data_IF_007558541871
#
_entry.id   IF_007558541871
#
_cell.length_a   1.000
_cell.length_b   1.000
_cell.length_c   1.000
_cell.angle_alpha   90.00
_cell.angle_beta   90.00
_cell.angle_gamma   90.00
#
_symmetry.space_group_name_H-M   'P 1'
#
loop_
_entity.id
_entity.type
_entity.pdbx_description
1 polymer ?
#
# COMPACT_ATOMS: atom_id res chain seq x y z
N UNK A 1 33.89 13.02 12.89
CA UNK A 1 33.76 12.48 12.96
C UNK A 1 32.80 11.84 12.64
N UNK A 2 32.26 11.77 12.82
CA UNK A 2 31.91 11.42 12.14
C UNK A 2 31.06 10.71 12.24
N UNK A 3 30.76 10.73 11.74
CA UNK A 3 30.21 10.06 11.67
C UNK A 3 29.83 8.89 11.35
N UNK A 4 30.38 8.58 11.04
CA UNK A 4 30.33 7.76 10.54
C UNK A 4 29.93 7.30 11.50
N UNK A 5 30.68 7.46 11.71
CA UNK A 5 30.81 6.48 11.87
C UNK A 5 29.55 5.71 12.02
N UNK A 6 28.52 6.49 11.86
CA UNK A 6 27.72 5.25 11.41
C UNK A 6 27.59 4.99 9.91
N UNK A 7 28.84 3.94 10.06
CA UNK A 7 28.51 3.10 9.08
C UNK A 7 27.19 2.05 8.79
N UNK A 8 26.62 1.90 8.16
CA UNK A 8 25.05 1.04 8.10
C UNK A 8 25.43 0.11 7.99
N UNK A 9 25.22 -1.06 8.50
CA UNK A 9 25.75 -2.73 7.97
C UNK A 9 24.62 -2.83 6.49
N UNK A 10 25.25 -3.80 5.67
CA UNK A 10 24.56 -4.17 4.49
C UNK A 10 23.20 -4.60 4.34
N UNK A 11 22.83 -5.04 5.68
CA UNK A 11 21.91 -5.47 6.04
C UNK A 11 20.76 -3.75 6.18
N UNK A 12 21.12 -3.36 6.49
CA UNK A 12 20.63 -2.06 7.09
C UNK A 12 20.36 -1.21 6.11
N UNK A 13 21.09 -1.08 4.84
CA UNK A 13 20.98 -0.55 3.60
C UNK A 13 19.79 -0.81 2.76
N UNK A 14 19.16 0.23 2.53
CA UNK A 14 17.72 0.31 1.59
C UNK A 14 18.29 -0.35 0.28
N UNK A 15 17.61 -1.08 -0.27
CA UNK A 15 17.80 -1.25 -1.38
C UNK A 15 17.68 0.17 -2.34
N UNK A 16 18.38 0.29 -3.21
CA UNK A 16 17.86 0.86 -4.28
C UNK A 16 16.80 1.03 -5.00
N UNK A 17 15.81 2.56 -5.27
CA UNK A 17 14.82 2.17 -6.18
C UNK A 17 14.90 1.53 -7.17
N UNK A 18 14.18 0.80 -7.70
CA UNK A 18 14.16 0.20 -9.22
C UNK A 18 13.30 1.05 -10.26
N UNK A 19 13.89 2.68 -10.93
CA UNK A 19 12.80 3.17 -11.58
C UNK A 19 11.93 2.30 -12.43
N UNK A 20 12.90 1.50 -13.70
CA UNK A 20 11.68 0.53 -14.64
C UNK A 20 10.59 0.00 -14.37
N UNK A 21 10.71 -0.49 -12.65
CA UNK A 21 9.75 -1.30 -11.93
C UNK A 21 8.53 -0.62 -11.58
N UNK A 22 8.86 1.40 -11.04
CA UNK A 22 8.24 1.87 -10.20
C UNK A 22 7.52 1.87 -11.57
N UNK A 23 7.82 2.64 -12.97
CA UNK A 23 7.28 2.92 -14.23
C UNK A 23 6.07 1.70 -14.43
N UNK A 24 6.74 0.38 -13.84
CA UNK A 24 5.29 -0.63 -14.42
C UNK A 24 4.42 -0.61 -13.62
N UNK A 25 4.89 -0.14 -12.19
CA UNK A 25 3.88 -0.04 -11.01
C UNK A 25 3.27 1.36 -11.20
N UNK A 26 3.83 2.41 -11.39
CA UNK A 26 2.03 3.07 -12.18
C UNK A 26 1.22 2.94 -13.12
N UNK A 27 1.61 1.87 -13.88
CA UNK A 27 0.85 1.52 -15.13
C UNK A 27 -0.77 0.86 -14.57
N UNK A 28 -0.56 0.46 -13.29
CA UNK A 28 -1.79 -0.18 -12.66
C UNK A 28 -2.43 1.07 -11.96
N UNK A 29 -2.40 2.33 -12.49
CA UNK A 29 -3.27 3.06 -11.99
C UNK A 29 -3.83 4.39 -13.07
N UNK A 30 -5.17 4.30 -12.72
CA UNK A 30 -5.19 5.83 -13.81
C UNK A 30 -5.01 7.23 -13.55
N UNK A 31 -5.40 8.14 -14.54
CA UNK A 31 -5.22 9.33 -14.28
C UNK A 31 -5.34 10.26 -12.60
N UNK A 32 -6.83 9.64 -12.10
CA UNK A 32 -7.06 9.99 -10.80
C UNK A 32 -6.37 9.39 -9.55
N UNK A 33 -5.48 8.20 -10.01
CA UNK A 33 -4.95 7.46 -9.15
C UNK A 33 -5.72 6.17 -8.50
N UNK A 34 -6.75 5.69 -9.21
CA UNK A 34 -7.73 4.74 -9.05
C UNK A 34 -6.84 3.63 -9.51
N UNK A 35 -6.81 2.19 -8.62
CA UNK A 35 -6.49 0.87 -9.24
C UNK A 35 -7.01 0.30 -9.82
N UNK A 36 -6.47 0.46 -11.39
CA UNK A 36 -6.82 -0.58 -13.05
C UNK A 36 -7.45 -1.65 -12.76
N UNK A 37 -6.46 -2.94 -12.04
CA UNK A 37 -6.69 -4.01 -12.20
C UNK A 37 -5.68 -4.91 -11.09
N UNK A 38 -5.75 -5.73 -10.47
CA UNK A 38 -5.20 -6.76 -9.40
C UNK A 38 -3.95 -7.02 -10.43
N UNK A 39 -2.73 -7.15 -9.93
CA UNK A 39 -1.71 -7.82 -10.91
C UNK A 39 -1.51 -9.24 -10.32
N UNK A 40 -0.78 -9.75 -11.64
CA UNK A 40 -1.05 -11.21 -11.78
C UNK A 40 0.71 -11.25 -10.88
N UNK A 41 1.64 -10.43 -11.61
CA UNK A 41 3.07 -10.56 -10.91
C UNK A 41 2.60 -10.28 -9.21
N UNK A 42 2.85 -11.32 -8.43
CA UNK A 42 3.11 -11.06 -7.33
C UNK A 42 3.72 -10.22 -6.59
N UNK A 43 5.13 -9.78 -6.86
CA UNK A 43 5.63 -9.00 -6.74
C UNK A 43 5.16 -7.32 -6.74
N UNK A 44 4.42 -7.24 -7.64
CA UNK A 44 3.14 -5.67 -8.06
C UNK A 44 2.43 -5.87 -6.88
N UNK A 45 1.87 -7.00 -6.46
CA UNK A 45 0.61 -6.80 -5.60
C UNK A 45 0.85 -5.71 -4.21
N UNK A 46 1.92 -6.22 -3.36
CA UNK A 46 2.38 -5.81 -2.43
C UNK A 46 2.26 -3.62 -2.54
N UNK A 47 3.56 -3.52 -3.30
CA UNK A 47 3.06 -1.85 -3.77
C UNK A 47 1.91 -1.30 -4.05
N UNK A 48 1.16 -1.92 -4.59
CA UNK A 48 -0.48 -1.71 -5.09
C UNK A 48 -1.59 -1.30 -3.75
N UNK A 49 -1.06 -2.53 -2.93
CA UNK A 49 -1.86 -2.49 -1.61
C UNK A 49 -1.28 -1.35 -0.89
N UNK A 50 0.04 -1.51 -0.75
CA UNK A 50 0.14 0.13 -0.03
C UNK A 50 -0.28 1.42 -0.29
N UNK A 51 -0.20 1.22 -1.46
CA UNK A 51 -1.18 2.73 -2.21
C UNK A 51 -2.12 2.64 -1.66
N UNK A 52 -3.54 1.35 -1.72
CA UNK A 52 -4.76 1.78 -0.83
C UNK A 52 -4.71 1.88 0.91
N UNK A 53 -3.44 1.49 1.43
CA UNK A 53 -2.97 1.58 2.71
C UNK A 53 -3.32 2.98 3.30
N UNK A 54 -2.11 3.52 2.10
CA UNK A 54 -2.21 5.34 2.74
C UNK A 54 -3.22 5.81 2.64
N UNK A 55 -4.35 5.46 1.93
CA UNK A 55 -5.41 6.15 1.85
C UNK A 55 -6.59 6.35 2.47
N UNK A 56 -6.52 5.02 3.46
CA UNK A 56 -7.37 4.57 4.45
C UNK A 56 -7.06 5.75 5.85
N UNK A 57 -7.97 6.07 6.40
CA UNK A 57 -7.29 7.17 7.29
C UNK A 57 -7.22 6.16 8.48
N UNK A 58 -5.56 6.86 9.41
CA UNK A 58 -5.02 6.22 10.53
C UNK A 58 -5.85 5.96 11.94
N UNK A 59 -5.73 5.56 12.25
CA UNK A 59 -6.52 5.78 13.73
C UNK A 59 -7.95 5.50 13.91
N UNK A 60 -8.36 5.26 13.12
CA UNK A 60 -9.70 5.32 12.98
C UNK A 60 -10.46 3.86 12.46
N UNK A 61 -11.77 3.38 13.17
CA UNK A 61 -12.20 2.33 13.28
C UNK A 61 -13.15 2.14 12.24
N UNK A 62 -13.44 1.00 11.43
CA UNK A 62 -14.11 1.51 9.85
C UNK A 62 -15.38 -0.30 10.21
N UNK A 63 -16.63 0.04 10.24
CA UNK A 63 -17.37 -1.19 9.65
C UNK A 63 -17.23 -1.98 8.48
N UNK A 64 -17.11 -2.55 8.20
CA UNK A 64 -17.21 -3.47 6.92
C UNK A 64 -17.99 -2.81 6.12
N UNK A 65 -18.85 -2.26 6.12
CA UNK A 65 -19.62 -1.65 4.87
C UNK A 65 -18.39 -0.16 4.48
N UNK A 66 -18.30 0.42 5.95
CA UNK A 66 -17.28 1.74 5.34
C UNK A 66 -15.78 1.19 4.60
N UNK A 67 -15.20 0.40 5.09
CA UNK A 67 -14.12 -0.03 4.39
C UNK A 67 -14.12 -0.36 3.07
N UNK A 68 -15.48 -1.09 2.58
CA UNK A 68 -15.96 -1.22 1.48
C UNK A 68 -15.55 0.05 0.06
N UNK A 69 -16.75 0.66 0.79
CA UNK A 69 -16.85 2.56 0.73
C UNK A 69 -15.36 3.11 0.19
N UNK A 70 -14.31 2.90 1.21
CA UNK A 70 -13.50 3.56 1.05
C UNK A 70 -12.52 2.81 -0.06
N UNK A 71 -12.45 1.18 -0.39
CA UNK A 71 -11.68 0.70 -1.14
C UNK A 71 -12.43 0.76 -2.40
N UNK A 72 -13.78 0.83 -2.47
CA UNK A 72 -14.48 0.73 -3.67
C UNK A 72 -14.48 2.39 -4.60
N UNK A 73 -14.06 2.93 -4.08
CA UNK A 73 -13.47 4.49 -4.13
C UNK A 73 -12.58 4.66 -4.70
N UNK A 74 -11.46 3.48 -4.88
CA UNK A 74 -9.67 3.48 -5.08
C UNK A 74 -9.25 2.43 -5.97
N UNK A 75 -10.20 2.14 -6.47
CA UNK A 75 -10.22 0.76 -7.21
C UNK A 75 -11.46 0.44 -8.44
N UNK A 76 -11.19 -0.36 -9.60
CA UNK A 76 -12.09 -0.33 -10.79
C UNK A 76 -12.29 -1.41 -11.22
N UNK A 77 -11.60 -2.29 -10.42
CA UNK A 77 -12.34 -4.06 -10.78
C UNK A 77 -13.02 -4.33 -9.74
N UNK A 78 -13.99 -3.98 -8.86
CA UNK A 78 -15.07 -4.20 -8.19
C UNK A 78 -14.94 -5.50 -7.27
N UNK A 79 -13.96 -5.16 -6.56
CA UNK A 79 -13.57 -6.59 -5.76
C UNK A 79 -12.85 -6.04 -4.66
N UNK A 80 -13.92 -5.65 -3.38
CA UNK A 80 -13.44 -5.00 -2.32
C UNK A 80 -12.58 -6.23 -1.68
N UNK A 81 -13.39 -7.88 -1.75
CA UNK A 81 -13.50 -9.01 -0.90
C UNK A 81 -12.15 -9.22 -0.54
N UNK A 82 -11.81 -9.38 -2.26
CA UNK A 82 -10.17 -9.83 -2.22
C UNK A 82 -9.61 -8.87 -1.45
N UNK A 83 -9.38 -7.33 -1.80
CA UNK A 83 -8.41 -6.39 -0.92
C UNK A 83 -8.53 -6.50 0.38
N UNK A 84 -9.93 -6.47 1.06
CA UNK A 84 -9.82 -6.50 2.59
C UNK A 84 -9.19 -7.96 3.10
N UNK A 85 -9.07 -9.52 2.01
CA UNK A 85 -8.60 -10.40 2.72
C UNK A 85 -7.08 -10.02 2.78
N UNK A 86 -6.48 -9.85 1.27
CA UNK A 86 -4.98 -9.24 1.03
C UNK A 86 -4.61 -8.44 1.90
N UNK A 87 -4.87 -7.19 2.26
CA UNK A 87 -4.66 -6.38 3.26
C UNK A 87 -4.24 -6.78 4.96
N UNK A 88 -5.78 -7.67 5.34
CA UNK A 88 -5.76 -8.34 6.43
C UNK A 88 -4.30 -9.00 6.85
N UNK A 89 -4.35 -10.34 5.54
CA UNK A 89 -3.48 -11.50 5.43
C UNK A 89 -1.51 -10.90 5.24
N UNK A 90 -1.66 -9.22 4.81
CA UNK A 90 -0.23 -8.82 4.72
C UNK A 90 -0.21 -8.01 6.19
N UNK A 91 -0.55 -8.19 6.97
CA UNK A 91 -0.67 -7.25 8.06
C UNK A 91 -1.27 -5.32 8.10
N UNK A 92 -1.52 -4.96 7.14
CA UNK A 92 -1.83 -3.63 6.76
C UNK A 92 -3.62 -3.13 7.32
N UNK A 93 -3.86 -4.10 7.62
CA UNK A 93 -5.03 -3.88 8.30
C UNK A 93 -5.42 -4.57 8.98
N UNK A 94 -6.28 -4.92 10.44
CA UNK A 94 -6.90 -5.68 11.23
C UNK A 94 -8.13 -6.02 11.25
N UNK A 95 -8.72 -6.77 11.50
CA UNK A 95 -10.45 -7.11 11.45
C UNK A 95 -10.50 -8.18 12.69
N UNK A 96 -11.69 -7.96 13.49
CA UNK A 96 -12.33 -8.34 14.38
C UNK A 96 -12.34 -9.56 13.87
N UNK A 97 -12.84 -10.51 14.81
CA UNK A 97 -12.95 -12.23 14.59
C UNK A 97 -14.45 -12.52 14.04
N UNK A 98 -15.18 -11.92 14.24
CA UNK A 98 -16.53 -11.23 13.62
C UNK A 98 -16.20 -10.94 11.69
N UNK A 99 -15.43 -10.36 11.96
CA UNK A 99 -15.12 -9.37 10.53
C UNK A 99 -16.09 -7.80 10.37
N UNK A 100 -16.60 -8.03 11.97
CA UNK A 100 -17.45 -6.53 11.81
C UNK A 100 -16.38 -4.65 11.67
N UNK A 101 -15.65 -5.28 12.69
CA UNK A 101 -14.77 -4.11 12.70
C UNK A 101 -13.36 -4.18 11.61
N UNK A 102 -12.81 -3.13 11.73
CA UNK A 102 -11.62 -2.98 10.90
C UNK A 102 -11.05 -1.69 10.94
N UNK A 103 -9.42 -1.85 11.04
CA UNK A 103 -8.65 -0.59 11.66
C UNK A 103 -7.19 -1.22 10.58
N UNK A 104 -6.88 0.20 9.71
CA UNK A 104 -5.46 0.34 9.56
C UNK A 104 -4.42 0.26 10.73
N UNK A 105 -3.28 -0.97 10.22
CA UNK A 105 -2.43 -0.94 10.85
C UNK A 105 -1.04 0.29 10.81
N UNK A 106 -0.55 0.19 11.47
CA UNK A 106 0.21 1.53 11.67
C UNK A 106 1.73 0.91 11.04
N UNK A 107 2.08 0.71 10.00
CA UNK A 107 3.03 0.52 9.31
C UNK A 107 4.19 0.94 8.56
N UNK A 108 5.92 0.96 8.41
CA UNK A 108 6.10 1.81 7.35
C UNK A 108 5.98 0.89 5.92
N UNK A 109 5.85 1.81 5.05
CA UNK A 109 6.13 0.78 3.79
C UNK A 109 7.21 0.60 3.20
N UNK A 110 7.71 -0.21 2.11
CA UNK A 110 8.64 -0.03 1.61
C UNK A 110 9.29 0.76 1.27
N UNK A 111 10.53 1.43 0.84
CA UNK A 111 10.58 2.22 -0.11
C UNK A 111 10.09 2.50 -1.32
N UNK A 112 10.18 1.75 -2.37
CA UNK A 112 9.45 1.33 -3.32
C UNK A 112 8.10 1.81 -3.63
N UNK A 113 7.14 1.30 -2.36
CA UNK A 113 5.66 1.64 -1.79
C UNK A 113 5.77 3.66 -1.89
N UNK A 114 6.64 3.48 -0.83
CA UNK A 114 6.44 4.99 -0.99
C UNK A 114 6.85 5.82 -1.83
N UNK A 115 7.46 5.82 -2.87
CA UNK A 115 7.55 6.37 -4.01
C UNK A 115 6.97 6.09 -4.91
N UNK A 116 6.30 5.19 -4.97
CA UNK A 116 4.68 5.34 -5.60
C UNK A 116 3.70 5.74 -4.89
N UNK A 117 3.03 5.95 -3.75
CA UNK A 117 1.90 6.46 -3.14
C UNK A 117 2.88 8.09 -3.29
N UNK A 118 3.96 8.62 -3.31
CA UNK A 118 4.56 10.07 -3.45
C UNK A 118 4.13 10.19 -4.79
N UNK A 119 4.11 9.60 -6.29
CA UNK A 119 4.21 9.66 -7.38
C UNK A 119 2.54 9.88 -7.81
N UNK A 120 1.49 9.12 -6.92
CA UNK A 120 0.44 8.85 -7.35
C UNK A 120 -0.06 10.34 -6.81
N UNK A 121 0.32 10.88 -5.32
CA UNK A 121 0.11 11.78 -5.12
C UNK A 121 -0.10 13.24 -5.59
N UNK A 122 1.01 13.10 -6.59
CA UNK A 122 1.60 14.15 -7.20
C UNK A 122 2.62 14.93 -5.99
N UNK A 123 3.40 14.13 -5.34
CA UNK A 123 4.06 15.22 -4.23
C UNK A 123 5.63 14.46 -4.69
N UNK A 124 5.98 14.10 -5.30
CA UNK A 124 7.37 14.37 -5.91
C UNK A 124 8.01 15.19 -6.97
#
# INVERSE_FOLDING_TARGET
>A
MVAEKRLMRPAEVPAPIDYVELQRLTRYFDVNGRWIRWPTKFSHQDPCLWVLWSRLPPRQIFSEREINELLRANHLFDDPALLRREMTDRGMVRRTLDGRVYKRVERRPTLTALTLIRLLSGNL
#
